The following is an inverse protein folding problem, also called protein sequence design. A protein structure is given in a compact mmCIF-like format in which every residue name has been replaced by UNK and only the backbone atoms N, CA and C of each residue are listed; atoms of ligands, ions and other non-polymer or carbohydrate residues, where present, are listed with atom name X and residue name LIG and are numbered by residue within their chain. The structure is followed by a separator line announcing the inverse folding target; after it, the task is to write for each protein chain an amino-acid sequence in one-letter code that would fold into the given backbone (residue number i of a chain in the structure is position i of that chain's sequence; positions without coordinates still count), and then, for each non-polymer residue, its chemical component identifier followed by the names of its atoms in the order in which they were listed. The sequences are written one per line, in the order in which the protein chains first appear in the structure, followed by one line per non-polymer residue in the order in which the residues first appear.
data_IF_264983781197
#
_entry.id   IF_264983781197
#
_cell.length_a   1.000
_cell.length_b   1.000
_cell.length_c   1.000
_cell.angle_alpha   90.00
_cell.angle_beta   90.00
_cell.angle_gamma   90.00
#
_symmetry.space_group_name_H-M   'P 1'
#
loop_
_entity.id
_entity.type
_entity.pdbx_description
1 polymer ?
#
# COMPACT_ATOMS: atom_id res chain seq x y z
N UNK A 1 46.39 1.48 57.64
CA UNK A 1 45.78 1.17 56.62
C UNK A 1 44.58 1.29 56.34
N UNK A 2 44.25 2.40 55.62
CA UNK A 2 43.20 2.70 55.17
C UNK A 2 43.66 4.02 53.90
N UNK A 3 43.28 2.87 53.04
CA UNK A 3 43.58 3.57 51.53
C UNK A 3 42.89 2.50 50.20
N UNK A 4 42.18 1.78 50.39
CA UNK A 4 41.33 0.91 49.33
C UNK A 4 39.94 1.08 49.56
N UNK A 5 39.22 1.86 50.38
CA UNK A 5 37.76 1.73 50.58
C UNK A 5 37.13 2.91 49.65
N UNK A 6 37.65 4.34 49.32
CA UNK A 6 37.63 5.79 48.25
C UNK A 6 37.91 5.30 47.09
N UNK A 7 38.79 4.49 46.56
CA UNK A 7 38.71 4.06 44.78
C UNK A 7 37.86 3.21 44.82
N UNK A 8 36.86 2.44 45.15
CA UNK A 8 35.87 1.37 44.88
C UNK A 8 34.48 2.23 44.66
N UNK A 9 34.59 3.35 45.40
CA UNK A 9 32.94 4.39 45.35
C UNK A 9 32.95 5.45 44.23
N UNK A 10 34.12 5.28 43.98
CA UNK A 10 34.94 6.56 42.74
C UNK A 10 34.32 5.89 41.86
N UNK A 11 34.66 4.48 41.52
CA UNK A 11 34.64 3.70 40.38
C UNK A 11 33.17 3.61 39.48
N UNK A 12 31.81 3.22 41.16
CA UNK A 12 30.67 2.62 40.79
C UNK A 12 29.75 3.83 40.73
N UNK A 13 30.00 5.03 40.88
CA UNK A 13 29.65 6.30 40.27
C UNK A 13 30.03 6.85 39.34
N UNK A 14 31.25 6.53 38.33
CA UNK A 14 31.42 6.83 37.28
C UNK A 14 30.94 5.78 35.91
N UNK A 15 30.54 4.49 36.50
CA UNK A 15 29.71 3.83 35.59
C UNK A 15 28.06 4.00 35.50
N UNK A 16 27.54 4.27 36.28
CA UNK A 16 26.34 4.72 36.66
C UNK A 16 26.04 6.31 36.00
N UNK A 17 27.20 7.11 36.11
CA UNK A 17 27.34 8.31 34.82
C UNK A 17 26.55 7.97 33.50
N UNK A 18 28.06 7.42 33.18
CA UNK A 18 27.92 6.69 31.72
C UNK A 18 26.54 5.60 31.21
N UNK A 19 25.88 5.37 32.10
CA UNK A 19 25.23 4.23 31.45
C UNK A 19 23.79 5.02 31.32
N UNK A 20 24.00 6.38 31.77
CA UNK A 20 22.26 7.13 31.41
C UNK A 20 22.69 8.58 30.15
N UNK A 21 23.18 8.18 29.52
CA UNK A 21 23.75 9.25 28.11
C UNK A 21 23.47 8.64 26.79
N UNK A 22 23.00 7.29 26.46
CA UNK A 22 22.96 6.95 24.73
C UNK A 22 21.91 6.34 24.39
N UNK A 23 20.52 6.73 24.95
CA UNK A 23 19.59 6.48 24.55
C UNK A 23 18.24 7.22 24.73
N UNK A 24 18.68 8.75 23.85
CA UNK A 24 18.49 9.19 22.73
C UNK A 24 19.03 10.20 21.87
N UNK A 25 18.12 9.81 20.92
CA UNK A 25 18.81 10.56 19.39
C UNK A 25 19.19 9.62 18.37
N UNK A 26 18.83 8.27 18.14
CA UNK A 26 18.88 7.39 16.98
C UNK A 26 17.14 7.87 17.21
N UNK A 27 16.26 9.19 16.18
CA UNK A 27 15.43 9.84 16.12
C UNK A 27 15.72 9.27 14.36
N UNK A 28 15.33 7.87 14.12
CA UNK A 28 15.37 7.34 12.94
C UNK A 28 14.64 8.55 12.03
N UNK A 29 15.64 9.21 11.65
CA UNK A 29 15.25 10.59 10.19
C UNK A 29 14.62 8.86 9.23
N UNK A 30 13.40 8.35 9.25
CA UNK A 30 12.46 8.00 8.98
C UNK A 30 12.06 9.60 7.84
N UNK A 31 13.03 9.97 7.13
CA UNK A 31 12.39 10.53 5.31
C UNK A 31 11.29 9.06 5.07
N UNK A 32 10.42 9.05 5.62
CA UNK A 32 8.91 8.21 4.98
C UNK A 32 9.51 8.55 3.64
N UNK A 33 10.53 7.28 3.35
CA UNK A 33 10.64 6.90 1.91
C UNK A 33 9.18 6.78 1.27
N UNK A 34 8.76 7.55 0.78
CA UNK A 34 7.22 7.39 0.42
C UNK A 34 7.84 6.41 -0.90
N UNK A 35 7.34 4.98 -0.44
CA UNK A 35 7.46 4.20 -1.30
C UNK A 35 6.40 4.31 -2.18
N UNK A 36 6.74 4.44 -3.60
CA UNK A 36 5.55 4.54 -5.01
C UNK A 36 5.04 3.27 -4.90
N UNK A 37 3.61 3.40 -4.10
CA UNK A 37 3.04 1.77 -3.60
C UNK A 37 1.88 1.50 -4.95
N UNK A 38 2.15 1.05 -6.04
CA UNK A 38 1.59 0.34 -6.74
C UNK A 38 0.09 -0.43 -6.54
N UNK A 39 -0.02 0.34 -5.60
CA UNK A 39 -1.51 -0.46 -5.22
C UNK A 39 -2.46 -1.04 -6.78
N UNK A 40 -2.58 -2.32 -6.96
CA UNK A 40 -3.28 -2.54 -7.91
C UNK A 40 -4.44 -2.75 -7.38
N UNK A 41 -5.43 -2.43 -7.38
CA UNK A 41 -6.82 -1.84 -7.12
C UNK A 41 -7.39 -2.77 -7.09
N UNK A 42 -7.76 -4.12 -8.31
CA UNK A 42 -8.19 -5.12 -8.31
C UNK A 42 -7.98 -5.64 -9.61
N UNK A 43 -6.39 -6.24 -9.36
CA UNK A 43 -5.30 -7.05 -10.26
C UNK A 43 -5.55 -6.17 -11.85
N UNK A 44 -6.50 -5.73 -12.44
CA UNK A 44 -6.60 -4.81 -13.59
C UNK A 44 -6.44 -3.41 -13.53
N UNK A 45 -6.72 -2.59 -12.75
CA UNK A 45 -7.18 -1.04 -12.24
C UNK A 45 -5.84 -1.19 -11.53
N UNK A 46 -5.32 0.27 -11.31
CA UNK A 46 -4.11 0.65 -10.57
C UNK A 46 -4.91 2.03 -10.07
N UNK A 47 -4.83 2.53 -9.13
CA UNK A 47 -4.87 3.99 -8.33
C UNK A 47 -3.86 4.18 -6.80
N UNK A 48 -3.66 5.33 -6.54
CA UNK A 48 -2.55 5.05 -5.56
C UNK A 48 -2.72 6.90 -5.37
N UNK A 49 -1.87 7.68 -3.92
CA UNK A 49 -1.45 8.81 -4.02
C UNK A 49 -0.05 8.67 -3.57
N UNK A 50 0.38 9.83 -4.05
CA UNK A 50 1.84 9.38 -4.18
C UNK A 50 2.21 11.08 -4.00
N UNK A 51 2.92 11.40 -3.25
CA UNK A 51 3.29 13.20 -2.76
C UNK A 51 1.67 13.97 -2.56
N UNK A 52 0.81 12.97 -2.26
CA UNK A 52 -0.68 14.03 -1.82
C UNK A 52 -1.17 14.41 -3.48
N UNK A 53 -0.50 13.68 -4.92
CA UNK A 53 -1.32 13.69 -5.86
C UNK A 53 -2.26 12.46 -6.03
N UNK A 54 -3.39 12.18 -6.39
CA UNK A 54 -4.07 11.08 -6.75
C UNK A 54 -3.25 10.85 -8.22
N UNK A 55 -3.00 9.37 -8.29
CA UNK A 55 -2.77 8.87 -9.66
C UNK A 55 -3.60 7.62 -10.23
N UNK A 56 -4.13 7.54 -10.72
CA UNK A 56 -5.03 6.74 -11.46
C UNK A 56 -5.09 5.79 -12.59
N UNK A 57 -4.19 4.52 -12.50
CA UNK A 57 -3.09 4.13 -13.99
C UNK A 57 -2.21 5.06 -14.68
N UNK A 58 -2.64 5.76 -15.58
CA UNK A 58 -1.91 7.45 -16.13
C UNK A 58 -2.24 8.29 -16.12
N UNK A 59 -2.89 8.45 -15.79
CA UNK A 59 -3.93 10.37 -15.70
C UNK A 59 -3.51 10.35 -13.88
N UNK A 60 -2.58 11.22 -14.25
CA UNK A 60 -2.00 11.99 -12.52
C UNK A 60 -3.64 13.09 -12.47
N UNK A 61 -3.74 13.15 -11.36
CA UNK A 61 -4.82 14.13 -11.50
C UNK A 61 -4.89 15.29 -10.24
N UNK A 62 -4.90 16.48 -11.26
CA UNK A 62 -5.12 17.55 -10.54
C UNK A 62 -5.27 17.98 -8.84
N UNK A 63 -4.29 18.83 -8.35
CA UNK A 63 -4.31 18.95 -6.70
C UNK A 63 -6.08 19.32 -6.13
N UNK A 64 -6.61 20.00 -7.07
CA UNK A 64 -7.82 20.49 -6.14
C UNK A 64 -8.68 19.27 -6.65
N UNK A 65 -8.62 17.78 -7.26
CA UNK A 65 -8.84 16.67 -7.26
C UNK A 65 -9.48 16.33 -5.71
N UNK A 66 -10.84 15.82 -5.53
CA UNK A 66 -10.92 14.85 -4.08
C UNK A 66 -10.63 13.08 -4.70
N UNK A 67 -11.13 13.29 -5.96
CA UNK A 67 -11.64 11.83 -5.92
C UNK A 67 -10.91 11.35 -7.35
N UNK A 68 -10.58 10.24 -7.83
CA UNK A 68 -10.39 9.52 -8.92
C UNK A 68 -10.90 8.44 -9.15
N UNK A 69 -11.67 8.09 -10.09
CA UNK A 69 -12.30 6.66 -10.69
C UNK A 69 -12.01 6.29 -12.31
N UNK A 70 -11.69 4.71 -12.40
CA UNK A 70 -11.25 3.83 -13.16
C UNK A 70 -12.70 3.59 -13.55
N UNK A 71 -13.30 3.42 -14.47
CA UNK A 71 -13.78 2.06 -15.61
C UNK A 71 -13.39 1.68 -16.62
N UNK A 72 -13.54 0.53 -16.45
CA UNK A 72 -13.06 -0.56 -17.95
C UNK A 72 -14.23 -1.15 -18.20
N UNK A 73 -14.32 -1.08 -19.11
CA UNK A 73 -15.78 -1.80 -19.84
C UNK A 73 -15.18 -2.51 -21.29
N UNK A 74 -15.94 -3.35 -21.73
CA UNK A 74 -16.11 -3.99 -23.30
C UNK A 74 -17.01 -2.72 -24.00
N UNK A 75 -16.29 -2.48 -24.87
CA UNK A 75 -16.55 -1.68 -26.00
C UNK A 75 -18.23 -2.02 -26.67
N UNK A 76 -19.37 -0.90 -26.87
CA UNK A 76 -20.55 -1.63 -27.38
C UNK A 76 -20.75 -2.32 -28.71
N UNK A 77 -19.41 -2.19 -29.85
CA UNK A 77 -19.18 -2.79 -30.89
C UNK A 77 -18.13 -3.89 -31.02
N UNK A 78 -17.26 -4.05 -29.97
CA UNK A 78 -16.17 -5.57 -29.92
C UNK A 78 -16.26 -5.67 -28.77
N UNK A 79 -16.63 -7.05 -27.83
CA UNK A 79 -16.55 -7.38 -26.45
C UNK A 79 -14.57 -7.72 -26.71
N UNK A 80 -13.87 -7.73 -27.27
CA UNK A 80 -12.48 -7.73 -27.28
C UNK A 80 -11.40 -6.60 -26.68
N UNK A 81 -12.27 -5.54 -27.16
CA UNK A 81 -12.06 -4.50 -26.99
C UNK A 81 -12.53 -3.74 -25.96
N UNK A 82 -11.73 -3.31 -24.84
CA UNK A 82 -12.20 -2.73 -23.35
C UNK A 82 -12.12 -0.90 -23.67
N UNK A 83 -13.16 -0.34 -23.16
CA UNK A 83 -12.92 1.24 -23.39
C UNK A 83 -12.40 1.36 -21.63
N UNK A 84 -11.49 2.29 -21.50
CA UNK A 84 -10.93 2.45 -19.78
C UNK A 84 -11.23 3.77 -19.63
N UNK A 85 -12.20 4.51 -19.24
CA UNK A 85 -11.75 5.83 -18.58
C UNK A 85 -11.52 6.33 -17.07
N UNK A 86 -11.00 7.05 -17.80
CA UNK A 86 -10.21 7.72 -16.23
C UNK A 86 -10.88 9.12 -15.85
N UNK A 87 -10.97 9.29 -14.15
CA UNK A 87 -11.78 10.50 -14.22
C UNK A 87 -11.49 11.14 -12.60
N UNK A 88 -10.62 12.01 -12.62
CA UNK A 88 -10.52 12.88 -11.79
C UNK A 88 -11.95 13.70 -10.86
N UNK A 89 -11.95 14.21 -9.82
CA UNK A 89 -13.31 14.54 -9.74
C UNK A 89 -13.05 15.76 -8.20
N UNK A 90 -13.51 17.07 -8.49
CA UNK A 90 -13.54 17.83 -7.36
C UNK A 90 -14.68 17.06 -6.28
N UNK A 91 -14.89 17.53 -5.08
CA UNK A 91 -15.39 17.23 -3.99
C UNK A 91 -17.06 17.26 -4.46
N UNK A 92 -17.42 18.58 -5.72
CA UNK A 92 -18.60 18.67 -5.57
C UNK A 92 -19.04 17.68 -6.66
N UNK A 93 -18.16 16.19 -7.17
CA UNK A 93 -18.40 15.54 -8.07
C UNK A 93 -18.08 15.88 -9.71
N UNK A 94 -17.67 17.10 -10.09
CA UNK A 94 -17.30 17.60 -11.10
C UNK A 94 -16.13 16.75 -11.53
N UNK A 95 -15.76 16.63 -13.28
CA UNK A 95 -15.10 16.44 -13.93
C UNK A 95 -13.61 17.72 -13.91
N UNK A 96 -12.50 17.28 -13.21
CA UNK A 96 -11.24 17.95 -12.87
C UNK A 96 -10.43 17.79 -14.36
N UNK A 97 -10.11 16.42 -14.43
CA UNK A 97 -9.26 15.95 -15.50
C UNK A 97 -9.94 14.87 -16.10
N UNK A 98 -10.05 14.25 -16.94
CA UNK A 98 -10.91 13.13 -17.83
C UNK A 98 -9.40 12.26 -19.38
N UNK A 99 -9.39 10.68 -19.35
CA UNK A 99 -8.79 10.52 -20.08
C UNK A 99 -9.52 8.66 -20.78
N UNK A 100 -9.63 8.72 -21.77
CA UNK A 100 -10.60 7.73 -22.40
C UNK A 100 -9.91 7.42 -23.42
N UNK A 101 -9.10 5.57 -23.39
CA UNK A 101 -8.61 4.88 -24.25
C UNK A 101 -9.30 3.96 -24.21
N UNK A 102 -8.86 2.89 -25.44
CA UNK A 102 -8.93 1.58 -25.63
C UNK A 102 -8.02 0.72 -26.09
N UNK A 103 -7.66 -0.72 -24.83
CA UNK A 103 -7.01 -1.70 -24.95
C UNK A 103 -8.05 -2.60 -25.43
N UNK A 104 -7.22 -3.82 -25.58
CA UNK A 104 -7.68 -5.50 -25.79
C UNK A 104 -7.66 -6.07 -24.81
N UNK A 105 -8.89 -6.65 -24.64
CA UNK A 105 -9.63 -7.23 -23.55
C UNK A 105 -8.32 -8.52 -23.52
N UNK A 106 -7.78 -9.11 -22.18
CA UNK A 106 -7.17 -10.23 -21.71
C UNK A 106 -8.27 -10.92 -21.22
N UNK A 107 -9.51 -11.55 -21.70
CA UNK A 107 -10.55 -12.08 -21.65
C UNK A 107 -11.46 -11.96 -23.01
N UNK A 108 -10.93 -12.60 -24.19
CA UNK A 108 -11.79 -12.71 -24.73
C UNK A 108 -13.06 -13.57 -25.17
N UNK A 109 -14.03 -12.80 -26.02
CA UNK A 109 -15.26 -13.78 -25.88
C UNK A 109 -16.33 -13.16 -24.80
N UNK A 110 -15.48 -12.61 -24.04
CA UNK A 110 -16.42 -12.38 -22.49
C UNK A 110 -16.39 -10.84 -22.48
N UNK A 111 -17.74 -10.64 -22.10
CA UNK A 111 -18.23 -9.46 -21.55
C UNK A 111 -16.86 -8.91 -20.37
N UNK A 112 -16.23 -7.67 -19.58
CA UNK A 112 -15.38 -7.32 -19.26
C UNK A 112 -16.12 -5.90 -18.67
N UNK A 113 -16.28 -5.84 -17.30
CA UNK A 113 -16.36 -4.74 -16.14
C UNK A 113 -15.40 -4.86 -15.40
N UNK A 114 -15.19 -3.93 -15.24
CA UNK A 114 -14.21 -3.46 -13.70
C UNK A 114 -14.40 -1.65 -13.28
N UNK A 115 -14.46 -1.60 -12.06
CA UNK A 115 -14.23 -0.51 -11.57
C UNK A 115 -13.22 -0.34 -10.43
N UNK A 116 -12.88 0.96 -9.98
CA UNK A 116 -11.60 1.27 -8.89
C UNK A 116 -12.24 3.19 -8.35
N UNK A 117 -11.96 2.97 -8.10
CA UNK A 117 -11.97 4.88 -7.36
C UNK A 117 -11.10 4.70 -5.95
N UNK A 118 -10.75 5.45 -6.01
CA UNK A 118 -9.43 6.06 -4.49
C UNK A 118 -9.83 7.87 -4.52
N UNK A 119 -10.49 8.28 -3.15
CA UNK A 119 -10.72 9.07 -2.87
C UNK A 119 -9.17 9.94 -1.98
N UNK A 120 -8.96 11.20 -2.28
CA UNK A 120 -7.98 12.30 -1.14
C UNK A 120 -7.86 11.77 0.44
N UNK A 121 -8.19 10.84 1.02
CA UNK A 121 -7.91 10.33 2.12
C UNK A 121 -7.35 9.31 2.33
N UNK A 122 -7.92 8.47 1.15
CA UNK A 122 -7.19 7.17 0.68
C UNK A 122 -8.00 6.21 0.97
N UNK A 123 -9.54 6.62 0.61
CA UNK A 123 -10.84 5.31 1.17
C UNK A 123 -10.60 4.87 -0.61
N UNK A 124 -10.94 3.56 -0.97
CA UNK A 124 -10.78 2.56 -1.94
C UNK A 124 -12.00 1.57 -2.06
N UNK A 125 -12.63 2.11 -2.91
CA UNK A 125 -14.17 0.74 -3.24
C UNK A 125 -13.52 0.34 -4.81
N UNK A 126 -13.60 -1.19 -4.66
CA UNK A 126 -13.20 -1.39 -6.49
C UNK A 126 -13.73 -2.72 -6.58
N UNK A 127 -14.13 -3.10 -8.08
CA UNK A 127 -14.71 -4.49 -8.50
C UNK A 127 -13.83 -4.92 -10.07
N UNK A 128 -13.76 -6.20 -9.80
CA UNK A 128 -13.53 -6.66 -11.46
C UNK A 128 -14.39 -7.81 -11.61
N UNK A 129 -13.95 -8.05 -13.20
CA UNK A 129 -14.78 -9.14 -13.85
C UNK A 129 -14.71 -10.67 -13.47
N UNK A 130 -13.96 -11.08 -11.94
CA UNK A 130 -13.78 -12.21 -11.54
C UNK A 130 -15.31 -12.10 -10.22
N UNK A 131 -15.62 -10.60 -10.05
CA UNK A 131 -16.59 -10.96 -8.79
C UNK A 131 -16.02 -10.09 -7.19
N UNK A 132 -14.97 -10.00 -7.54
CA UNK A 132 -13.70 -10.27 -6.77
C UNK A 132 -14.09 -8.02 -6.03
N UNK A 133 -14.45 -8.21 -4.85
CA UNK A 133 -15.33 -6.77 -4.42
C UNK A 133 -13.79 -6.45 -3.61
N UNK A 134 -13.26 -4.83 -3.34
CA UNK A 134 -12.63 -4.62 -2.33
C UNK A 134 -12.74 -3.12 -1.85
N UNK A 135 -12.82 -3.05 -0.53
CA UNK A 135 -13.50 -1.88 0.22
C UNK A 135 -12.66 -1.30 0.86
N UNK A 136 -12.44 -0.66 1.21
CA UNK A 136 -10.85 0.04 2.26
C UNK A 136 -11.34 1.11 2.97
N UNK A 137 -11.62 1.41 3.99
CA UNK A 137 -11.88 3.09 4.68
C UNK A 137 -10.58 3.12 5.74
N UNK A 138 -9.92 4.33 5.66
CA UNK A 138 -8.79 4.23 6.58
C UNK A 138 -7.98 5.74 6.24
N UNK A 139 -7.80 6.59 7.49
CA UNK A 139 -6.68 7.95 7.22
C UNK A 139 -4.98 7.03 7.23
N UNK A 140 -5.15 5.89 6.99
CA UNK A 140 -4.09 5.62 7.18
C UNK A 140 -3.03 5.07 6.06
N UNK A 141 -1.61 5.81 5.75
CA UNK A 141 -1.25 5.68 4.63
C UNK A 141 -0.66 4.13 4.38
N UNK A 142 -1.57 3.75 3.07
CA UNK A 142 -1.67 2.80 2.40
C UNK A 142 -0.63 1.65 2.45
N UNK A 143 0.36 1.91 2.84
CA UNK A 143 1.28 1.49 3.45
C UNK A 143 1.24 0.08 4.49
N UNK A 144 0.32 0.81 5.44
CA UNK A 144 0.03 -0.45 6.71
C UNK A 144 -0.79 -1.61 6.42
N UNK A 145 -1.52 -1.33 4.87
CA UNK A 145 -2.22 -2.79 4.22
C UNK A 145 -1.58 -3.30 3.60
N UNK A 146 -0.53 -3.13 3.04
CA UNK A 146 0.72 -4.06 2.21
C UNK A 146 1.65 -4.62 3.58
N UNK A 147 1.56 -3.89 4.42
CA UNK A 147 2.39 -5.15 5.32
C UNK A 147 1.53 -6.04 6.30
N UNK A 148 0.43 -5.27 6.24
CA UNK A 148 -0.90 -6.77 6.41
C UNK A 148 -0.90 -7.66 5.37
N UNK A 149 -1.04 -7.51 4.09
CA UNK A 149 -0.95 -8.85 3.17
C UNK A 149 0.21 -9.55 3.68
N UNK A 150 1.51 -8.97 3.39
CA UNK A 150 3.07 -9.29 3.48
C UNK A 150 3.08 -10.45 4.37
N UNK A 151 2.52 -10.26 5.65
CA UNK A 151 2.61 -10.82 7.20
C UNK A 151 1.53 -11.67 6.89
N UNK A 152 0.05 -11.84 6.83
CA UNK A 152 -0.63 -12.86 6.32
C UNK A 152 0.00 -13.68 4.98
N UNK A 153 0.30 -13.52 4.18
CA UNK A 153 0.99 -14.07 3.32
C UNK A 153 2.24 -15.17 3.70
N UNK A 154 2.84 -14.25 4.74
CA UNK A 154 4.38 -15.33 5.16
C UNK A 154 3.64 -16.23 6.60
N UNK A 155 2.65 -15.61 7.08
CA UNK A 155 1.90 -16.63 7.88
C UNK A 155 1.30 -17.71 7.13
N UNK A 156 0.84 -17.54 6.19
CA UNK A 156 0.39 -18.82 5.25
C UNK A 156 1.39 -19.13 4.80
N UNK A 157 2.39 -18.90 4.02
CA UNK A 157 3.12 -20.00 3.94
C UNK A 157 4.23 -20.66 5.04
N UNK A 158 4.55 -20.02 5.89
CA UNK A 158 5.24 -20.50 7.25
C UNK A 158 4.22 -21.69 7.66
N UNK A 159 3.03 -21.60 8.13
CA UNK A 159 2.01 -22.47 8.41
C UNK A 159 1.87 -24.15 7.61
N UNK A 160 1.88 -23.52 6.34
CA UNK A 160 2.74 -24.50 4.96
C UNK A 160 3.25 -25.67 5.32
N UNK A 161 4.57 -24.87 5.67
CA UNK A 161 6.21 -25.67 6.10
C UNK A 161 5.81 -26.00 6.98
N UNK A 162 5.03 -25.38 8.26
CA UNK A 162 5.00 -26.34 9.79
C UNK A 162 3.97 -27.97 9.27
N UNK A 163 2.73 -27.27 8.72
CA UNK A 163 1.89 -27.81 8.57
C UNK A 163 2.35 -29.36 7.22
N UNK A 164 3.53 -29.32 6.98
CA UNK A 164 4.10 -29.81 5.81
C UNK A 164 5.15 -31.31 6.25
N UNK A 165 5.31 -30.99 7.69
CA UNK A 165 6.19 -32.03 8.62
C UNK A 165 7.38 -31.87 7.62
N UNK A 166 8.50 -32.48 8.48
CA UNK A 166 10.04 -32.31 7.72
C UNK A 166 10.36 -33.87 7.00
N UNK A 167 10.58 -33.09 5.70
CA UNK A 167 10.33 -34.46 4.41
C UNK A 167 12.13 -35.43 4.98
N UNK A 168 12.67 -34.46 5.94
CA UNK A 168 13.55 -35.04 6.29
C UNK A 168 13.60 -35.49 7.59
N UNK A 169 13.44 -36.76 8.19
CA UNK A 169 13.79 -37.12 9.21
C UNK A 169 15.42 -37.47 9.68
N UNK A 170 15.77 -36.74 10.98
CA UNK A 170 17.10 -36.32 10.82
C UNK A 170 17.33 -37.74 11.33
N UNK A 171 18.97 -38.13 10.87
CA UNK A 171 19.42 -39.24 10.98
C UNK A 171 19.94 -39.67 12.52
#
# INVERSE_FOLDING_TARGET
MRSNMCSLLAVVLLVAVFGAVTVEGAALRRTRRQLSSLLTLSGESNARIENGTIICDTLKCPPESFKCVIVKNSTKDDVNKIQVTRECLDPAGKATAKTLTTEKSSFPGQQFESYAEIDKNGNIASFDNRGNTYNHSGDGDIHSYLYQQIEDLHKAILDQLSDAGNPFPAK
#
